data_IF_946951768028
#
_entry.id   IF_946951768028
#
_cell.length_a   1.000
_cell.length_b   1.000
_cell.length_c   1.000
_cell.angle_alpha   90.00
_cell.angle_beta   90.00
_cell.angle_gamma   90.00
#
_symmetry.space_group_name_H-M   'P 1'
#
loop_
_entity.id
_entity.type
_entity.pdbx_description
1 polymer ?
#
# COMPACT_ATOMS: atom_id res chain seq x y z
N UNK A 1 -0.64 -0.85 16.64
CA UNK A 1 -0.85 0.93 16.60
C UNK A 1 -1.85 0.47 15.93
N UNK A 2 -3.16 1.14 15.89
CA UNK A 2 -4.11 1.19 14.87
C UNK A 2 -3.76 2.06 13.88
N UNK A 3 -4.66 2.44 13.09
CA UNK A 3 -5.00 3.53 11.59
C UNK A 3 -5.02 4.97 12.57
N UNK A 4 -6.00 5.08 13.36
CA UNK A 4 -6.58 6.28 14.02
C UNK A 4 -5.16 6.37 14.58
N UNK A 5 -4.49 5.78 15.54
CA UNK A 5 -3.02 6.16 16.55
C UNK A 5 -2.05 6.98 15.24
N UNK A 6 -2.13 6.05 13.95
CA UNK A 6 -1.17 6.57 13.10
C UNK A 6 -1.65 7.95 12.59
N UNK A 7 -2.53 7.91 12.16
CA UNK A 7 -3.18 9.44 11.59
C UNK A 7 -3.10 10.20 12.47
N UNK A 8 -3.02 10.37 14.19
CA UNK A 8 -3.08 11.08 15.14
C UNK A 8 -1.82 11.45 15.02
N UNK A 9 -0.84 10.68 15.31
CA UNK A 9 1.25 10.59 15.23
C UNK A 9 1.30 11.66 13.98
N UNK A 10 0.94 11.10 12.71
CA UNK A 10 0.88 11.73 11.99
C UNK A 10 0.47 13.77 11.22
N UNK A 11 -0.63 13.24 12.16
CA UNK A 11 -1.06 15.25 12.05
C UNK A 11 -0.54 15.74 12.89
N UNK A 12 0.15 14.93 13.90
CA UNK A 12 0.64 15.86 15.13
C UNK A 12 2.33 16.00 15.26
N UNK A 13 2.90 15.28 14.30
CA UNK A 13 4.51 15.42 13.67
C UNK A 13 4.32 16.45 12.55
N UNK A 14 2.94 16.83 11.75
CA UNK A 14 3.11 17.07 10.66
C UNK A 14 2.90 18.95 11.25
N UNK A 15 2.82 19.26 12.55
CA UNK A 15 1.96 20.44 13.61
C UNK A 15 3.69 21.06 13.54
N UNK A 16 4.84 20.22 13.70
CA UNK A 16 6.40 20.98 14.41
C UNK A 16 6.86 20.51 13.25
N UNK A 17 8.14 21.88 13.15
CA UNK A 17 9.15 21.58 12.71
C UNK A 17 10.22 20.29 12.42
N UNK A 18 9.78 19.33 11.49
CA UNK A 18 10.92 17.97 11.65
C UNK A 18 12.30 18.16 10.64
N UNK A 19 13.67 17.90 11.70
CA UNK A 19 14.75 18.20 10.99
C UNK A 19 14.67 17.20 10.10
N UNK A 20 14.14 15.64 9.87
CA UNK A 20 14.15 14.94 9.00
C UNK A 20 13.31 15.15 8.39
N UNK A 21 12.84 14.15 7.28
CA UNK A 21 11.54 13.47 6.04
C UNK A 21 11.19 12.80 7.09
N UNK A 22 9.60 12.19 7.62
CA UNK A 22 9.29 11.73 8.73
C UNK A 22 8.03 10.98 6.83
N UNK A 23 8.04 9.97 6.70
CA UNK A 23 6.97 9.48 5.77
C UNK A 23 6.17 8.09 6.35
N UNK A 24 4.85 8.17 6.66
CA UNK A 24 3.87 7.28 6.97
C UNK A 24 3.76 6.31 5.54
N UNK A 25 4.12 5.55 5.69
CA UNK A 25 3.41 4.07 4.59
C UNK A 25 1.86 3.71 5.42
N UNK A 26 0.96 3.64 4.29
CA UNK A 26 -0.38 2.80 5.00
C UNK A 26 -0.70 2.11 3.76
N UNK A 27 -1.47 0.80 4.42
CA UNK A 27 -1.92 0.20 3.52
C UNK A 27 -3.23 0.54 3.12
N UNK A 28 -3.96 -0.09 2.01
CA UNK A 28 -4.92 0.14 0.91
C UNK A 28 -6.28 0.05 1.87
N UNK A 29 -6.16 -1.04 2.62
CA UNK A 29 -7.44 -1.59 2.53
C UNK A 29 -8.76 -0.55 3.43
N UNK A 30 -8.40 0.35 4.18
CA UNK A 30 -9.01 1.12 5.04
C UNK A 30 -9.09 2.79 4.54
N UNK A 31 -9.35 3.00 3.22
CA UNK A 31 -9.43 4.47 3.21
C UNK A 31 -10.38 4.86 3.59
N UNK A 32 -11.23 5.14 4.20
CA UNK A 32 -11.80 5.89 5.35
C UNK A 32 -11.27 6.39 6.51
N UNK A 33 -10.11 5.32 6.83
CA UNK A 33 -9.42 5.89 8.64
C UNK A 33 -8.81 6.73 7.65
N UNK A 34 -8.04 6.32 6.85
CA UNK A 34 -6.89 6.90 6.56
C UNK A 34 -6.63 8.15 5.81
N UNK A 35 -7.86 8.68 4.98
CA UNK A 35 -8.55 9.73 4.17
C UNK A 35 -8.03 11.26 4.50
N UNK A 36 -7.18 11.78 5.89
CA UNK A 36 -6.97 12.51 6.44
C UNK A 36 -5.33 12.81 5.78
N UNK A 37 -4.69 11.92 5.73
CA UNK A 37 -3.36 11.76 5.58
C UNK A 37 -3.28 11.18 3.84
N UNK A 38 -4.13 10.81 3.35
CA UNK A 38 -4.17 10.33 2.05
C UNK A 38 -4.29 11.22 0.91
N UNK A 39 -3.24 11.47 -0.02
CA UNK A 39 -4.25 12.22 -1.18
C UNK A 39 -4.56 10.62 -2.35
N UNK A 40 -5.50 10.74 -3.05
CA UNK A 40 -5.93 9.91 -3.93
C UNK A 40 -5.91 10.48 -5.32
N UNK A 41 -5.15 11.52 -5.46
CA UNK A 41 -5.34 11.88 -6.96
C UNK A 41 -3.33 12.13 -7.12
N UNK A 42 -2.55 11.89 -6.07
CA UNK A 42 -1.31 11.79 -5.78
C UNK A 42 -0.28 10.91 -5.26
N UNK A 43 0.71 10.29 -5.48
CA UNK A 43 1.22 9.01 -5.31
C UNK A 43 1.66 9.25 -3.66
N UNK A 44 1.66 10.55 -3.16
CA UNK A 44 1.99 10.83 -1.88
C UNK A 44 1.46 12.06 -1.30
N UNK A 45 1.42 12.17 0.05
CA UNK A 45 0.90 13.57 0.51
C UNK A 45 1.66 14.56 1.20
N UNK A 46 2.11 15.91 1.08
CA UNK A 46 2.89 16.55 1.73
C UNK A 46 2.15 16.86 3.04
N UNK A 47 1.99 16.89 4.27
CA UNK A 47 1.46 17.77 5.18
C UNK A 47 1.83 18.54 6.08
N UNK A 48 3.01 19.17 5.50
CA UNK A 48 4.16 19.93 6.69
C UNK A 48 4.58 19.42 7.27
N UNK A 49 5.78 20.22 7.30
CA UNK A 49 7.09 19.99 8.50
C UNK A 49 8.05 19.09 8.07
N UNK A 50 8.52 19.12 6.58
CA UNK A 50 8.53 17.62 6.41
C UNK A 50 8.13 16.15 6.56
N UNK A 51 6.93 16.15 7.28
CA UNK A 51 6.19 15.20 6.62
C UNK A 51 5.38 14.82 5.90
N UNK A 52 5.53 13.70 5.29
CA UNK A 52 4.86 12.81 3.86
C UNK A 52 3.94 11.62 4.21
N UNK A 53 3.01 11.39 3.59
CA UNK A 53 2.05 9.84 3.59
C UNK A 53 1.71 9.73 2.56
N UNK A 54 1.99 8.06 2.19
CA UNK A 54 1.37 7.50 1.21
C UNK A 54 0.99 6.22 1.53
N UNK A 55 -0.33 6.14 0.43
CA UNK A 55 -0.88 4.81 0.31
C UNK A 55 -0.58 4.11 -0.26
N UNK A 56 0.27 2.35 0.19
CA UNK A 56 0.85 1.51 -0.94
C UNK A 56 0.20 1.46 -2.33
N UNK A 57 1.20 1.47 -3.35
CA UNK A 57 0.31 1.16 -4.71
C UNK A 57 -0.43 -0.25 -5.06
N UNK A 58 -1.42 -0.04 -6.22
CA UNK A 58 -1.63 -1.53 -6.20
C UNK A 58 -0.72 -2.38 -7.19
N UNK A 59 -0.38 -3.52 -6.69
CA UNK A 59 0.35 -4.37 -7.52
C UNK A 59 -0.63 -4.89 -8.93
N UNK A 60 0.15 -5.28 -10.23
CA UNK A 60 -0.65 -5.41 -11.68
C UNK A 60 -1.61 -6.70 -11.48
N UNK A 61 -0.81 -7.71 -10.44
CA UNK A 61 -1.53 -8.94 -10.60
C UNK A 61 -2.98 -8.63 -9.53
N UNK A 62 -3.09 -7.63 -9.26
CA UNK A 62 -4.39 -7.41 -7.98
C UNK A 62 -5.38 -6.93 -8.79
N UNK A 63 -6.57 -7.51 -8.70
CA UNK A 63 -7.64 -6.81 -9.47
C UNK A 63 -8.68 -5.81 -8.25
N UNK A 64 -8.42 -6.37 -6.92
CA UNK A 64 -8.97 -5.30 -5.89
C UNK A 64 -8.04 -4.65 -5.12
N UNK A 65 -8.28 -3.10 -4.73
CA UNK A 65 -7.62 -2.02 -4.40
C UNK A 65 -7.75 -2.11 -2.76
N UNK A 66 -8.34 -2.70 -2.39
CA UNK A 66 -8.42 -3.18 -0.77
C UNK A 66 -7.40 -4.27 0.07
N UNK A 67 -6.36 -3.85 -0.33
CA UNK A 67 -4.79 -4.68 0.26
C UNK A 67 -4.26 -3.85 1.57
N UNK A 68 -3.26 -5.33 2.42
CA UNK A 68 -2.45 -4.53 2.78
C UNK A 68 -1.16 -4.93 1.96
N UNK A 69 -0.29 -4.86 2.88
CA UNK A 69 1.36 -4.95 2.22
C UNK A 69 1.62 -6.40 1.63
N UNK A 70 1.13 -7.39 2.47
CA UNK A 70 1.50 -8.61 1.63
C UNK A 70 0.69 -9.39 0.59
N UNK A 71 -0.10 -8.48 0.28
CA UNK A 71 -0.78 -8.60 -1.32
C UNK A 71 0.45 -8.55 -2.47
N UNK A 72 1.65 -7.97 -2.39
CA UNK A 72 2.43 -7.42 -2.91
C UNK A 72 2.87 -8.91 -3.19
N UNK A 73 2.62 -10.09 -2.74
CA UNK A 73 3.32 -11.25 -2.99
C UNK A 73 1.69 -11.71 -3.82
N UNK A 74 2.07 -13.03 -4.46
CA UNK A 74 0.44 -13.70 -5.53
C UNK A 74 -0.07 -14.24 -4.86
N UNK A 75 -0.75 -15.30 -4.88
CA UNK A 75 -1.31 -15.92 -4.22
C UNK A 75 -1.10 -17.32 -4.03
N UNK A 76 0.07 -17.67 -4.76
CA UNK A 76 1.05 -18.99 -4.95
C UNK A 76 1.55 -18.65 -3.91
N UNK A 77 2.75 -17.73 -4.29
CA UNK A 77 4.05 -17.20 -2.98
C UNK A 77 3.18 -17.32 -1.96
N UNK A 78 2.00 -16.31 -1.68
CA UNK A 78 1.59 -16.62 0.08
C UNK A 78 1.02 -18.15 0.25
N UNK A 79 0.98 -19.11 -0.56
CA UNK A 79 0.45 -20.29 -0.06
C UNK A 79 1.55 -21.14 0.37
N UNK A 80 2.81 -20.30 0.13
CA UNK A 80 4.43 -21.38 0.33
C UNK A 80 3.80 -21.45 1.17
N UNK A 81 4.09 -23.10 1.68
CA UNK A 81 4.21 -23.95 2.76
C UNK A 81 5.83 -23.50 3.63
N UNK A 82 5.19 -23.63 5.11
CA UNK A 82 6.65 -23.72 5.93
C UNK A 82 6.31 -24.81 6.63
N UNK A 83 7.12 -25.63 7.61
CA UNK A 83 7.44 -26.42 7.98
C UNK A 83 7.47 -26.07 9.74
N UNK A 84 6.31 -26.23 10.59
CA UNK A 84 6.54 -25.50 11.88
C UNK A 84 6.18 -26.53 12.78
N UNK A 85 7.44 -27.63 13.87
CA UNK A 85 6.67 -28.55 14.52
C UNK A 85 6.32 -29.68 13.82
N UNK A 86 6.55 -30.02 12.50
CA UNK A 86 6.14 -31.29 12.34
C UNK A 86 4.91 -31.00 11.25
N UNK A 87 4.42 -29.78 11.21
CA UNK A 87 2.77 -28.89 10.11
C UNK A 87 3.39 -27.77 9.37
N UNK A 88 2.71 -28.35 8.51
CA UNK A 88 2.74 -27.18 7.14
C UNK A 88 1.88 -26.06 7.46
N UNK A 89 2.65 -24.89 7.53
CA UNK A 89 1.92 -23.67 7.81
C UNK A 89 2.17 -22.64 6.65
N UNK A 90 1.08 -22.23 6.10
CA UNK A 90 1.12 -21.13 5.56
C UNK A 90 0.04 -19.54 5.51
N UNK A 91 0.50 -18.91 4.74
CA UNK A 91 -0.79 -17.76 5.02
C UNK A 91 -2.14 -18.01 4.14
N UNK A 92 -3.34 -17.76 4.65
CA UNK A 92 -4.65 -17.97 3.98
C UNK A 92 -4.91 -17.01 3.81
N UNK A 93 -6.30 -16.84 2.29
CA UNK A 93 -6.33 -15.73 1.95
C UNK A 93 -8.21 -16.04 2.46
N UNK A 94 -9.10 -14.64 2.98
CA UNK A 94 -10.32 -15.05 3.39
C UNK A 94 -11.32 -16.12 2.19
N UNK A 95 -10.97 -15.57 1.03
CA UNK A 95 -11.91 -16.13 -0.21
C UNK A 95 -11.78 -17.86 -0.73
N UNK A 96 -10.41 -17.99 0.41
CA UNK A 96 -10.34 -19.33 0.38
C UNK A 96 -11.86 -20.02 1.52
N UNK A 97 -12.16 -19.57 2.15
CA UNK A 97 -13.33 -20.37 3.02
C UNK A 97 -14.60 -19.65 2.61
N UNK A 98 -15.75 -20.33 2.84
CA UNK A 98 -16.95 -19.96 2.66
C UNK A 98 -17.71 -18.63 4.08
N UNK A 99 -18.53 -18.25 3.89
CA UNK A 99 -19.02 -17.24 4.82
C UNK A 99 -19.34 -17.73 6.45
N UNK A 100 -19.08 -19.24 6.53
CA UNK A 100 -18.88 -19.88 7.64
C UNK A 100 -17.76 -20.39 8.38
N UNK A 101 -16.67 -20.05 7.57
CA UNK A 101 -14.94 -19.54 7.49
C UNK A 101 -14.70 -21.75 7.61
N UNK A 102 -15.89 -22.25 6.31
CA UNK A 102 -15.10 -23.49 6.27
C UNK A 102 -14.63 -23.42 4.66
N UNK A 103 -13.22 -24.02 4.42
CA UNK A 103 -12.80 -23.95 3.64
C UNK A 103 -13.34 -24.69 2.24
N UNK A 104 -13.43 -24.17 0.92
CA UNK A 104 -13.82 -24.12 -0.15
C UNK A 104 -13.90 -25.75 -0.63
N UNK A 105 -12.67 -26.39 0.12
CA UNK A 105 -12.35 -28.07 -0.16
C UNK A 105 -13.02 -28.97 0.61
N UNK A 106 -13.35 -28.25 2.10
CA UNK A 106 -13.64 -28.58 3.31
C UNK A 106 -12.83 -29.26 4.13
N UNK A 107 -11.43 -29.09 4.01
CA UNK A 107 -10.11 -29.61 4.58
C UNK A 107 -10.18 -28.85 6.28
N UNK A 108 -10.52 -27.19 5.76
CA UNK A 108 -9.50 -26.33 7.01
C UNK A 108 -10.95 -25.53 7.28
N UNK A 109 -10.76 -25.18 8.85
CA UNK A 109 -11.70 -24.19 9.44
C UNK A 109 -10.80 -22.78 10.26
N UNK A 110 -11.97 -21.79 9.44
CA UNK A 110 -11.17 -20.46 10.10
C UNK A 110 -11.90 -20.26 11.14
N UNK A 111 -11.26 -19.61 12.58
CA UNK A 111 -12.36 -19.36 13.77
C UNK A 111 -12.74 -17.98 13.45
N UNK A 112 -12.45 -17.34 12.33
CA UNK A 112 -12.66 -15.85 12.32
C UNK A 112 -13.87 -15.67 10.96
N UNK A 113 -15.19 -16.23 10.51
CA UNK A 113 -15.78 -16.14 9.84
C UNK A 113 -16.19 -14.72 9.21
N UNK A 114 -15.75 -13.34 9.90
CA UNK A 114 -16.29 -12.17 9.68
C UNK A 114 -14.77 -11.55 8.59
N UNK A 115 -13.78 -12.75 8.54
CA UNK A 115 -12.63 -12.21 7.39
C UNK A 115 -12.84 -13.36 6.14
N UNK A 116 -13.76 -14.16 6.33
CA UNK A 116 -13.82 -15.00 5.05
C UNK A 116 -15.44 -14.81 4.16
N UNK A 117 -15.16 -15.09 2.91
CA UNK A 117 -16.35 -15.52 1.79
C UNK A 117 -15.33 -14.96 0.61
N UNK A 118 -16.34 -15.24 -0.66
CA UNK A 118 -15.37 -15.33 -1.68
C UNK A 118 -14.88 -13.70 -2.38
N UNK A 119 -15.25 -12.55 -1.29
CA UNK A 119 -15.11 -10.82 -1.88
C UNK A 119 -14.10 -10.66 -1.17
N UNK A 120 -13.49 -12.13 0.39
CA UNK A 120 -12.54 -11.35 1.00
C UNK A 120 -10.96 -11.67 0.93
N UNK A 121 -10.03 -11.02 0.76
CA UNK A 121 -8.86 -10.94 0.21
C UNK A 121 -7.87 -11.01 1.84
N UNK A 122 -8.88 -11.03 2.65
CA UNK A 122 -8.06 -10.50 4.13
C UNK A 122 -7.04 -11.79 4.28
N UNK A 123 -5.94 -10.82 4.82
CA UNK A 123 -4.80 -12.29 4.98
C UNK A 123 -4.98 -12.60 6.49
N UNK A 124 -5.09 -14.41 6.16
CA UNK A 124 -5.12 -14.76 7.80
C UNK A 124 -3.76 -15.12 8.26
N UNK A 125 -3.23 -15.35 9.04
CA UNK A 125 -2.29 -15.28 9.94
C UNK A 125 -1.87 -16.30 11.02
N UNK A 126 -2.97 -16.03 12.03
CA UNK A 126 -2.66 -16.83 12.88
C UNK A 126 -2.32 -16.05 14.34
N UNK A 127 -1.58 -14.76 14.01
CA UNK A 127 -0.85 -14.12 15.04
C UNK A 127 -2.01 -13.20 15.70
N UNK A 128 -3.23 -13.20 15.53
CA UNK A 128 -4.58 -12.68 16.10
C UNK A 128 -5.68 -13.71 16.82
N UNK A 129 -6.50 -13.30 16.67
CA UNK A 129 -7.91 -14.64 17.25
C UNK A 129 -7.87 -15.66 16.61
N UNK A 130 -7.94 -15.16 15.45
CA UNK A 130 -7.86 -16.42 14.33
C UNK A 130 -7.10 -17.06 14.47
N UNK A 131 -7.51 -18.52 14.09
CA UNK A 131 -6.65 -19.45 13.54
C UNK A 131 -7.47 -20.42 12.70
N UNK A 132 -6.82 -21.41 11.73
CA UNK A 132 -7.15 -21.95 10.83
C UNK A 132 -6.52 -23.15 10.74
N UNK A 133 -7.28 -24.00 11.19
CA UNK A 133 -7.28 -25.77 11.95
C UNK A 133 -7.77 -26.67 10.92
N UNK A 134 -7.45 -28.10 10.86
CA UNK A 134 -7.51 -29.06 10.19
C UNK A 134 -9.48 -29.08 10.68
N UNK A 135 -10.08 -29.33 10.31
CA UNK A 135 -11.32 -29.69 10.75
C UNK A 135 -11.67 -31.18 11.66
N UNK A 136 -10.36 -32.14 11.10
CA UNK A 136 -10.06 -33.23 11.78
C UNK A 136 -9.46 -32.90 13.44
N UNK A 137 -8.61 -31.52 12.95
CA UNK A 137 -7.41 -31.69 14.47
C UNK A 137 -7.81 -29.78 14.97
N UNK A 138 -8.94 -29.68 15.26
CA UNK A 138 -8.93 -28.12 15.79
C UNK A 138 -8.29 -27.63 16.87
N UNK A 139 -7.48 -28.28 17.62
CA UNK A 139 -6.71 -27.35 18.58
C UNK A 139 -5.30 -26.41 18.05
N UNK A 140 -5.04 -26.82 16.72
CA UNK A 140 -3.61 -26.68 16.23
C UNK A 140 -3.59 -25.79 15.10
N UNK A 141 -3.50 -24.88 15.18
CA UNK A 141 -3.31 -23.72 14.04
C UNK A 141 -2.44 -23.77 12.65
N UNK A 142 -2.43 -24.00 11.24
CA UNK A 142 -1.99 -24.17 10.52
C UNK A 142 -1.57 -22.68 9.64
N UNK A 143 -2.37 -21.54 10.17
CA UNK A 143 -1.94 -20.53 10.13
C UNK A 143 -0.58 -19.87 10.37
N UNK A 144 0.25 -19.27 9.19
CA UNK A 144 1.50 -19.02 9.99
C UNK A 144 1.82 -17.45 10.39
N UNK A 145 2.00 -16.74 10.60
CA UNK A 145 2.51 -15.72 11.38
C UNK A 145 2.90 -14.49 10.65
N UNK A 146 2.41 -13.38 9.71
CA UNK A 146 3.08 -12.98 9.15
C UNK A 146 4.81 -12.56 9.35
N UNK A 147 5.18 -12.28 10.59
CA UNK A 147 6.12 -12.50 11.46
C UNK A 147 7.07 -13.69 10.77
N UNK A 148 6.58 -14.78 10.77
CA UNK A 148 7.49 -15.93 10.93
C UNK A 148 7.47 -16.03 8.88
N UNK A 149 7.05 -15.69 8.31
CA UNK A 149 6.82 -15.63 6.56
C UNK A 149 7.70 -14.16 6.41
N UNK A 150 7.70 -13.22 6.82
CA UNK A 150 8.57 -12.03 6.65
C UNK A 150 9.98 -12.76 7.18
N UNK A 151 10.27 -13.68 8.18
CA UNK A 151 11.58 -13.67 9.01
C UNK A 151 12.33 -15.00 7.61
N UNK A 152 11.19 -15.56 7.28
CA UNK A 152 11.91 -16.59 5.99
C UNK A 152 12.08 -16.26 5.00
N UNK A 153 11.36 -15.73 4.62
CA UNK A 153 11.94 -14.45 3.23
C UNK A 153 13.13 -13.71 3.38
N UNK A 154 13.40 -13.35 4.57
CA UNK A 154 14.64 -12.75 5.06
C UNK A 154 15.66 -13.26 5.24
N UNK A 155 15.52 -14.66 5.87
CA UNK A 155 16.90 -15.79 5.96
C UNK A 155 16.91 -16.48 4.71
N UNK A 156 16.13 -16.47 3.68
CA UNK A 156 16.44 -17.09 2.19
C UNK A 156 16.21 -18.55 2.13
N UNK A 157 15.23 -19.11 3.20
CA UNK A 157 14.68 -20.49 3.48
C UNK A 157 14.09 -20.93 1.96
N UNK A 158 14.54 -22.18 2.06
CA UNK A 158 14.97 -22.66 0.41
C UNK A 158 13.78 -22.76 0.02
N UNK A 159 11.82 -22.66 0.58
CA UNK A 159 11.08 -23.64 0.59
C UNK A 159 10.32 -21.77 -0.06
N UNK A 160 11.31 -20.40 0.27
CA UNK A 160 11.04 -19.34 0.09
C UNK A 160 11.56 -18.58 -0.95
N UNK A 161 12.83 -19.10 -1.68
CA UNK A 161 13.98 -18.63 -2.45
C UNK A 161 13.47 -18.04 -3.70
N UNK A 162 12.20 -18.67 -4.15
CA UNK A 162 11.40 -18.38 -5.35
C UNK A 162 10.48 -17.06 -5.84
N UNK A 163 10.60 -16.59 -4.35
CA UNK A 163 9.41 -15.86 -4.22
C UNK A 163 10.16 -14.35 -4.05
N UNK A 164 9.20 -13.79 -5.24
CA UNK A 164 9.76 -11.91 -5.87
C UNK A 164 9.72 -11.26 -5.07
N UNK A 165 9.90 -10.08 -4.82
CA UNK A 165 10.02 -8.42 -4.20
C UNK A 165 9.65 -7.37 -5.03
N UNK A 166 9.99 -7.87 -6.30
CA UNK A 166 10.01 -6.99 -7.43
C UNK A 166 8.56 -6.02 -7.24
N UNK A 167 7.34 -6.66 -6.75
CA UNK A 167 6.61 -5.51 -6.50
C UNK A 167 6.81 -4.53 -5.45
N UNK A 168 7.86 -4.60 -4.64
CA UNK A 168 8.05 -3.80 -3.51
C UNK A 168 8.67 -2.23 -4.43
N UNK A 169 9.17 -2.55 -5.53
CA UNK A 169 9.79 -0.89 -6.00
C UNK A 169 8.61 -0.11 -6.37
N UNK A 170 7.32 -0.43 -6.25
CA UNK A 170 6.64 0.65 -6.31
C UNK A 170 6.61 1.49 -5.09
N UNK A 171 6.49 0.79 -3.73
CA UNK A 171 7.05 2.05 -2.66
C UNK A 171 7.72 2.43 -3.50
N UNK A 172 8.84 2.18 -3.48
CA UNK A 172 10.46 2.93 -3.74
C UNK A 172 10.46 4.01 -4.39
N UNK A 173 9.79 3.56 -5.52
CA UNK A 173 9.92 4.56 -6.94
C UNK A 173 8.80 6.18 -6.40
N UNK A 174 7.98 5.74 -5.32
CA UNK A 174 7.29 6.69 -4.37
C UNK A 174 8.44 7.21 -3.73
N UNK A 175 9.16 6.81 -2.67
CA UNK A 175 10.03 6.83 -1.78
C UNK A 175 10.90 7.94 -2.44
N UNK A 176 11.45 7.46 -3.63
CA UNK A 176 12.56 7.95 -4.45
C UNK A 176 11.39 9.65 -4.90
N UNK A 177 10.81 9.62 -5.05
CA UNK A 177 10.26 10.92 -5.10
C UNK A 177 10.22 11.79 -4.21
N UNK A 178 9.93 11.39 -3.01
CA UNK A 178 9.81 12.43 -2.10
C UNK A 178 11.29 12.99 -1.46
N UNK A 179 11.79 11.67 -1.38
CA UNK A 179 13.26 11.98 -1.02
C UNK A 179 14.28 12.76 -2.13
N UNK A 180 13.79 12.50 -3.32
CA UNK A 180 15.44 13.11 -3.92
C UNK A 180 14.97 14.32 -4.34
N UNK A 181 15.91 15.64 -4.62
CA UNK A 181 15.30 16.70 -4.98
C UNK A 181 14.55 16.28 -6.11
N UNK A 182 13.43 17.38 -6.54
CA UNK A 182 13.25 17.45 -7.81
C UNK A 182 13.57 18.67 -8.52
N UNK A 183 14.41 18.40 -10.06
CA UNK A 183 15.01 19.50 -10.65
C UNK A 183 14.08 20.19 -11.27
N UNK A 184 14.00 21.63 -10.91
CA UNK A 184 13.70 22.40 -11.42
C UNK A 184 13.97 22.65 -12.71
N UNK A 185 13.18 22.60 -13.68
CA UNK A 185 13.43 22.94 -14.89
C UNK A 185 12.50 24.12 -15.24
N UNK A 186 13.46 25.32 -15.08
CA UNK A 186 13.42 25.95 -14.94
C UNK A 186 13.18 26.75 -16.34
N UNK A 187 11.84 26.73 -16.91
CA UNK A 187 11.61 27.41 -18.16
C UNK A 187 11.85 28.31 -18.79
N UNK A 188 12.68 29.01 -19.61
CA UNK A 188 13.67 30.15 -19.73
C UNK A 188 12.35 31.16 -19.70
N UNK A 189 11.99 31.79 -19.39
CA UNK A 189 11.11 32.99 -19.79
C UNK A 189 11.15 33.64 -20.80
N UNK A 190 10.45 33.62 -21.53
CA UNK A 190 10.21 33.93 -22.95
C UNK A 190 9.86 35.46 -22.90
N UNK A 191 11.56 36.04 -23.58
CA UNK A 191 11.24 38.26 -23.24
C UNK A 191 10.01 38.21 -24.12
N UNK A 192 8.87 38.72 -23.59
CA UNK A 192 7.97 39.52 -24.78
C UNK A 192 8.87 40.38 -25.16
N UNK A 193 8.42 40.52 -26.52
CA UNK A 193 8.80 41.99 -27.57
C UNK A 193 7.96 43.44 -26.79
N UNK A 194 9.02 44.10 -26.83
CA UNK A 194 8.64 45.36 -25.80
C UNK A 194 7.53 46.35 -26.62
N UNK A 195 6.27 46.85 -26.08
CA UNK A 195 5.43 47.15 -26.97
C UNK A 195 6.23 48.55 -28.23
N UNK A 196 5.79 48.22 -29.10
CA UNK A 196 6.17 49.35 -30.62
C UNK A 196 5.37 50.54 -30.39
N UNK A 197 6.03 51.65 -30.28
CA UNK A 197 5.63 52.93 -30.24
C UNK A 197 4.44 53.09 -31.59
N UNK A 198 3.17 53.24 -31.22
CA UNK A 198 2.16 53.67 -32.65
C UNK A 198 2.35 55.14 -32.46
N UNK A 199 3.30 55.54 -33.62
CA UNK A 199 3.21 57.06 -34.12
C UNK A 199 2.09 57.50 -35.06
N UNK A 200 1.22 58.79 -33.98
CA UNK A 200 0.17 59.91 -34.71
C UNK A 200 0.39 59.94 -36.37
N UNK A 201 -0.28 59.39 -37.00
CA UNK A 201 -0.88 59.74 -38.53
C UNK A 201 -1.87 60.65 -38.50
N UNK A 202 -2.52 61.59 -38.37
CA UNK A 202 -3.68 62.61 -38.60
C UNK A 202 -3.37 62.82 -40.03
N UNK A 203 -4.19 62.30 -40.87
CA UNK A 203 -4.97 62.98 -42.13
C UNK A 203 -5.98 62.60 -42.99
N UNK A 204 -6.89 63.36 -42.36
CA UNK A 204 -8.23 64.16 -43.27
C UNK A 204 -8.08 63.80 -44.44
N UNK A 205 -9.32 63.22 -45.22
CA UNK A 205 -9.64 63.56 -46.72
C UNK A 205 -11.15 63.59 -46.84
N UNK A 206 -11.93 64.05 -46.83
CA UNK A 206 -13.43 63.98 -47.72
C UNK A 206 -13.71 64.37 -49.41
N UNK A 207 -14.76 63.72 -49.77
CA UNK A 207 -15.49 63.90 -50.69
C UNK A 207 -14.60 63.24 -52.33
N UNK A 208 -15.50 62.36 -52.58
CA UNK A 208 -16.94 62.38 -52.97
C UNK A 208 -17.62 61.29 -53.64
#
# INVERSE_FOLDING_TARGET
MSDSELVDLCVNLAKIPQLRKFIFIVDADNPERTKKIIDQNNPFKFLGNNVYSLQIPVPEHRTNSAICIEHYYTDSELRTEKEIAGKRCRLFLGNEFDNRGISLDREYHCTAPRQCGPDKITIIDGDSKTKVTLISDPQVSLALPKTKFAEALLNEENEFSDISSENFKLIFDILKQIILPQEVTETPLTEQPAPGNAQQGISSSIST
#
